data_IF_373425528274
#
_entry.id   IF_373425528274
#
_cell.length_a   1.000
_cell.length_b   1.000
_cell.length_c   1.000
_cell.angle_alpha   90.00
_cell.angle_beta   90.00
_cell.angle_gamma   90.00
#
_symmetry.space_group_name_H-M   'P 1'
#
loop_
_entity.id
_entity.type
_entity.pdbx_description
1 polymer ?
#
# COMPACT_ATOMS: atom_id res chain seq x y z
N UNK A 1 11.75 73.79 37.47
CA UNK A 1 10.98 72.40 37.90
C UNK A 1 10.87 72.04 36.76
N UNK A 2 11.46 70.35 36.04
CA UNK A 2 12.15 69.96 36.51
C UNK A 2 12.53 69.39 34.91
N UNK A 3 14.40 69.39 34.92
CA UNK A 3 14.56 68.68 33.28
C UNK A 3 14.70 67.59 33.83
N UNK A 4 13.72 66.55 33.13
CA UNK A 4 13.72 64.69 33.11
C UNK A 4 14.95 64.47 32.54
N UNK A 5 16.15 64.12 33.08
CA UNK A 5 16.93 63.25 32.57
C UNK A 5 16.80 61.79 32.06
N UNK A 6 16.75 61.51 30.69
CA UNK A 6 15.97 60.24 30.22
C UNK A 6 17.61 59.36 30.10
N UNK A 7 17.58 58.28 31.42
CA UNK A 7 18.32 57.53 30.83
C UNK A 7 18.97 56.57 30.14
N UNK A 8 19.82 56.54 29.38
CA UNK A 8 20.33 55.84 28.45
C UNK A 8 20.37 54.32 29.16
N UNK A 9 19.18 53.23 28.58
CA UNK A 9 19.41 52.20 29.57
C UNK A 9 21.29 51.29 28.71
N UNK A 10 21.92 51.08 28.96
CA UNK A 10 23.34 50.30 28.61
C UNK A 10 22.67 49.11 27.61
N UNK A 11 23.08 48.67 26.34
CA UNK A 11 22.81 47.76 25.74
C UNK A 11 23.94 46.73 26.25
N UNK A 12 23.13 45.56 27.19
CA UNK A 12 23.95 44.48 27.27
C UNK A 12 23.75 43.75 25.93
N UNK A 13 25.02 43.66 25.27
CA UNK A 13 25.06 42.79 24.35
C UNK A 13 25.12 41.18 24.24
N UNK A 14 24.39 41.07 23.61
CA UNK A 14 24.85 38.94 23.19
C UNK A 14 25.12 39.10 22.92
N UNK A 15 26.38 37.80 24.05
CA UNK A 15 27.59 37.61 24.28
C UNK A 15 28.06 36.12 23.21
N UNK A 16 28.97 36.39 22.56
CA UNK A 16 29.64 35.42 21.65
C UNK A 16 28.97 34.32 22.06
N UNK A 17 29.20 33.57 23.51
CA UNK A 17 28.83 32.31 23.80
C UNK A 17 27.62 32.06 23.66
N UNK A 18 26.40 33.59 24.07
CA UNK A 18 24.84 33.17 23.89
C UNK A 18 24.66 32.62 22.62
N UNK A 19 25.12 33.21 21.66
CA UNK A 19 24.83 32.92 19.60
C UNK A 19 25.58 31.28 19.51
N UNK A 20 26.70 30.89 20.06
CA UNK A 20 27.07 29.56 20.01
C UNK A 20 26.66 28.82 20.59
N UNK A 21 25.86 28.97 21.97
CA UNK A 21 25.00 27.69 21.92
C UNK A 21 23.70 28.11 21.94
N UNK A 22 22.97 28.91 21.36
CA UNK A 22 21.56 29.01 20.54
C UNK A 22 22.06 28.44 19.42
N UNK A 23 23.17 28.38 18.64
CA UNK A 23 23.16 27.27 17.53
C UNK A 23 23.50 25.96 17.38
N UNK A 24 24.35 26.15 18.71
CA UNK A 24 24.29 24.36 19.39
C UNK A 24 22.95 23.78 19.57
N UNK A 25 22.38 24.23 20.47
CA UNK A 25 20.47 23.87 20.21
C UNK A 25 19.85 23.91 19.30
N UNK A 26 20.11 24.82 18.51
CA UNK A 26 19.47 24.28 17.16
C UNK A 26 19.47 23.27 16.44
N UNK A 27 21.22 23.27 15.97
CA UNK A 27 21.80 22.35 15.48
C UNK A 27 21.29 20.38 15.97
N UNK A 28 21.14 20.72 17.38
CA UNK A 28 20.59 19.39 17.41
C UNK A 28 19.04 18.93 17.55
N UNK A 29 18.46 19.94 17.47
CA UNK A 29 16.90 20.66 17.53
C UNK A 29 16.87 19.85 16.02
N UNK A 30 17.47 20.13 14.99
CA UNK A 30 17.30 20.29 13.39
C UNK A 30 17.59 18.39 13.23
N UNK A 31 18.47 18.03 13.60
CA UNK A 31 19.26 16.41 13.67
C UNK A 31 18.04 15.62 14.46
N UNK A 32 17.31 16.03 15.37
CA UNK A 32 15.79 15.20 15.87
C UNK A 32 15.06 15.24 15.03
N UNK A 33 14.74 16.52 14.47
CA UNK A 33 13.17 16.88 13.75
C UNK A 33 13.61 15.85 12.24
N UNK A 34 15.10 15.57 11.89
CA UNK A 34 15.14 15.43 10.46
C UNK A 34 15.28 13.56 11.00
N UNK A 35 15.38 13.16 11.44
CA UNK A 35 15.56 11.23 12.42
C UNK A 35 13.93 10.86 12.66
N UNK A 36 13.13 11.90 12.56
CA UNK A 36 11.42 11.99 12.86
C UNK A 36 11.20 11.73 11.85
N UNK A 37 11.60 12.96 10.76
CA UNK A 37 11.04 13.30 9.26
C UNK A 37 11.62 11.67 8.60
N UNK A 38 12.48 11.18 9.02
CA UNK A 38 12.29 9.61 7.96
C UNK A 38 11.48 8.49 8.30
N UNK A 39 11.56 8.86 9.84
CA UNK A 39 10.37 7.62 10.32
C UNK A 39 8.76 7.85 10.09
N UNK A 40 8.18 9.33 9.85
CA UNK A 40 7.48 9.60 9.30
C UNK A 40 7.47 9.07 7.90
N UNK A 41 8.10 9.57 7.32
CA UNK A 41 8.17 9.01 5.85
C UNK A 41 7.63 7.68 5.29
N UNK A 42 8.48 6.82 6.14
CA UNK A 42 8.23 5.32 6.19
C UNK A 42 7.26 4.73 6.76
N UNK A 43 6.59 5.01 7.85
CA UNK A 43 5.28 4.98 8.16
C UNK A 43 3.83 5.81 6.93
N UNK A 44 4.38 6.74 6.39
CA UNK A 44 3.56 6.80 5.42
C UNK A 44 3.70 6.32 3.93
N UNK A 45 4.73 6.28 3.24
CA UNK A 45 4.73 4.37 2.66
C UNK A 45 4.07 3.42 3.20
N UNK A 46 4.51 2.67 4.03
CA UNK A 46 3.32 1.83 4.87
C UNK A 46 2.01 2.17 4.66
N UNK A 47 1.80 3.27 5.06
CA UNK A 47 0.29 3.67 5.36
C UNK A 47 -0.42 3.66 3.31
N UNK A 48 0.78 3.91 2.67
CA UNK A 48 0.18 3.85 1.19
C UNK A 48 0.09 2.55 0.52
N UNK A 49 1.20 1.78 0.90
CA UNK A 49 0.67 0.18 0.54
C UNK A 49 -0.20 -0.46 0.85
N UNK A 50 -0.39 -0.26 2.54
CA UNK A 50 -1.76 -0.87 2.99
C UNK A 50 -3.33 -0.51 2.23
N UNK A 51 -3.25 0.77 1.62
CA UNK A 51 -4.26 1.53 1.49
C UNK A 51 -4.70 1.00 -0.44
N UNK A 52 -3.45 1.08 -0.81
CA UNK A 52 -3.67 0.02 -2.19
C UNK A 52 -3.92 -1.29 -2.28
N UNK A 53 -3.32 -1.90 -1.34
CA UNK A 53 -3.48 -3.68 -1.14
C UNK A 53 -5.18 -3.63 -0.41
N UNK A 54 -5.86 -2.62 0.21
CA UNK A 54 -7.16 -2.40 0.54
C UNK A 54 -8.38 -2.30 -1.15
N UNK A 55 -7.69 -1.33 -1.79
CA UNK A 55 -8.23 -0.84 -3.22
C UNK A 55 -8.32 -2.04 -3.99
N UNK A 56 -7.48 -2.57 -3.98
CA UNK A 56 -7.08 -3.62 -5.43
C UNK A 56 -7.61 -4.96 -4.76
N UNK A 57 -7.85 -5.49 -3.59
CA UNK A 57 -8.68 -6.66 -2.83
C UNK A 57 -10.13 -6.34 -3.12
N UNK A 58 -10.60 -4.98 -2.42
CA UNK A 58 -12.11 -4.52 -2.84
C UNK A 58 -12.54 -4.37 -4.21
N UNK A 59 -11.55 -4.53 -5.00
CA UNK A 59 -11.87 -4.29 -6.84
C UNK A 59 -11.88 -5.52 -7.42
N UNK A 60 -10.77 -6.78 -7.03
CA UNK A 60 -11.15 -7.72 -7.40
C UNK A 60 -11.46 -8.62 -6.96
N UNK A 61 -12.65 -8.11 -5.38
CA UNK A 61 -13.35 -8.94 -4.95
C UNK A 61 -14.86 -8.53 -5.47
N UNK A 62 -15.25 -7.08 -5.78
CA UNK A 62 -16.23 -6.95 -6.24
C UNK A 62 -16.56 -7.54 -8.38
N UNK A 63 -15.22 -7.47 -8.54
CA UNK A 63 -15.44 -8.11 -9.94
C UNK A 63 -15.63 -10.09 -9.61
N UNK A 64 -15.25 -10.29 -9.16
CA UNK A 64 -15.54 -11.69 -8.58
C UNK A 64 -16.89 -11.76 -8.53
N UNK A 65 -17.26 -10.79 -7.37
CA UNK A 65 -18.83 -10.88 -7.07
C UNK A 65 -19.59 -10.90 -8.72
N UNK A 66 -19.71 -9.83 -8.79
CA UNK A 66 -20.20 -9.08 -10.62
C UNK A 66 -20.14 -10.31 -11.53
N UNK A 67 -19.01 -11.72 -11.82
CA UNK A 67 -18.74 -12.50 -12.43
C UNK A 67 -18.79 -13.82 -11.91
N UNK A 68 -20.17 -14.31 -10.56
CA UNK A 68 -19.41 -14.89 -9.88
C UNK A 68 -19.63 -16.53 -10.77
N UNK A 69 -20.18 -16.62 -12.02
CA UNK A 69 -19.63 -18.05 -12.98
C UNK A 69 -18.00 -17.77 -13.42
N UNK A 70 -17.61 -16.93 -13.26
CA UNK A 70 -15.67 -17.00 -13.94
C UNK A 70 -14.99 -16.73 -12.66
N UNK A 71 -15.63 -17.42 -11.28
CA UNK A 71 -14.59 -17.59 -10.25
C UNK A 71 -13.47 -18.41 -10.55
N UNK A 72 -13.51 -19.27 -10.92
CA UNK A 72 -12.39 -20.36 -10.83
C UNK A 72 -11.42 -20.03 -11.80
N UNK A 73 -11.75 -19.25 -13.06
CA UNK A 73 -10.93 -18.53 -13.89
C UNK A 73 -10.20 -16.71 -12.96
N UNK A 74 -10.65 -16.81 -12.77
CA UNK A 74 -10.07 -15.74 -11.38
C UNK A 74 -9.07 -16.24 -10.57
N UNK A 75 -9.67 -17.59 -9.97
CA UNK A 75 -8.25 -17.78 -8.67
C UNK A 75 -6.95 -18.40 -9.92
N UNK A 76 -6.98 -18.97 -11.27
CA UNK A 76 -6.29 -19.63 -12.12
C UNK A 76 -5.46 -18.44 -12.39
N UNK A 77 -6.05 -16.72 -12.75
CA UNK A 77 -5.23 -16.31 -13.72
C UNK A 77 -4.66 -15.07 -12.90
N UNK A 78 -5.34 -14.77 -11.80
CA UNK A 78 -4.53 -14.04 -10.56
C UNK A 78 -3.27 -15.25 -10.18
N UNK A 79 -3.75 -16.05 -9.54
CA UNK A 79 -2.62 -16.82 -9.25
C UNK A 79 -0.98 -17.47 -10.49
N UNK A 80 -1.56 -17.11 -11.82
CA UNK A 80 -0.71 -17.32 -13.02
C UNK A 80 0.27 -16.04 -13.29
N UNK A 81 -0.21 -15.01 -12.26
CA UNK A 81 0.09 -13.72 -12.74
C UNK A 81 -0.06 -13.29 -13.83
N UNK A 82 -0.96 -13.53 -14.68
CA UNK A 82 -1.56 -13.19 -16.26
C UNK A 82 -1.64 -11.63 -16.23
N UNK A 83 -0.70 -10.89 -17.09
CA UNK A 83 -0.96 -9.41 -17.22
C UNK A 83 -1.64 -8.81 -18.66
N UNK A 84 -1.48 -9.70 -19.56
CA UNK A 84 -1.69 -9.07 -21.23
C UNK A 84 -3.31 -10.05 -21.70
N UNK A 85 -4.12 -10.33 -21.03
CA UNK A 85 -5.43 -10.75 -21.58
C UNK A 85 -5.94 -9.73 -22.44
N UNK A 86 -6.05 -10.37 -23.59
CA UNK A 86 -7.24 -9.54 -24.72
C UNK A 86 -8.26 -9.90 -25.52
N UNK A 87 -10.06 -9.22 -26.00
CA UNK A 87 -11.01 -10.02 -26.32
C UNK A 87 -12.11 -10.30 -25.40
N UNK A 88 -11.88 -9.46 -24.40
CA UNK A 88 -13.49 -9.12 -23.53
C UNK A 88 -13.30 -7.64 -24.07
N UNK A 89 -12.36 -6.89 -24.58
CA UNK A 89 -13.09 -5.14 -24.80
C UNK A 89 -13.02 -5.62 -26.85
N UNK A 90 -13.82 -4.88 -27.12
CA UNK A 90 -14.29 -5.03 -28.84
C UNK A 90 -13.31 -4.02 -29.32
N UNK A 91 -12.87 -4.04 -30.52
CA UNK A 91 -11.92 -2.86 -31.06
C UNK A 91 -12.57 -2.51 -32.45
N UNK A 92 -13.85 -2.91 -32.74
CA UNK A 92 -14.96 -2.22 -33.32
C UNK A 92 -16.12 -2.03 -32.83
N UNK A 93 -17.54 -1.62 -33.70
CA UNK A 93 -18.41 -1.71 -33.02
C UNK A 93 -19.58 -2.49 -33.79
N UNK A 94 -18.81 -3.42 -34.54
CA UNK A 94 -19.46 -4.88 -35.05
C UNK A 94 -19.25 -5.58 -34.96
N UNK A 95 -18.05 -6.02 -34.00
CA UNK A 95 -17.94 -7.06 -32.77
C UNK A 95 -18.17 -6.63 -31.97
N UNK A 96 -19.17 -7.62 -31.42
CA UNK A 96 -19.72 -8.07 -29.92
C UNK A 96 -18.46 -8.98 -29.65
N UNK A 97 -17.89 -8.67 -28.48
CA UNK A 97 -16.66 -9.40 -28.09
C UNK A 97 -17.33 -11.13 -27.36
N UNK A 98 -16.96 -12.10 -27.77
CA UNK A 98 -16.85 -13.14 -27.11
C UNK A 98 -17.27 -13.43 -25.55
N UNK A 99 -16.98 -11.87 -25.06
CA UNK A 99 -17.13 -12.00 -23.54
C UNK A 99 -17.97 -12.86 -22.86
N UNK A 100 -17.68 -13.83 -22.72
CA UNK A 100 -18.09 -15.06 -21.69
C UNK A 100 -17.70 -14.55 -20.11
N UNK A 101 -18.39 -15.34 -19.34
CA UNK A 101 -17.71 -15.46 -17.93
C UNK A 101 -16.27 -15.43 -17.81
N UNK A 102 -15.58 -16.65 -18.45
CA UNK A 102 -14.30 -16.77 -18.06
C UNK A 102 -13.46 -16.31 -19.13
N UNK A 103 -13.63 -15.34 -20.01
CA UNK A 103 -13.07 -14.45 -20.81
C UNK A 103 -13.07 -12.77 -20.06
N UNK A 104 -14.12 -12.43 -19.37
CA UNK A 104 -14.28 -11.32 -18.70
C UNK A 104 -13.57 -11.63 -17.09
N UNK A 105 -13.40 -12.77 -16.61
CA UNK A 105 -12.95 -13.20 -15.67
C UNK A 105 -11.09 -12.89 -15.88
N UNK A 106 -10.53 -13.17 -16.91
CA UNK A 106 -8.83 -13.50 -17.32
C UNK A 106 -8.49 -12.27 -18.10
N UNK A 107 -9.50 -10.96 -18.18
CA UNK A 107 -9.35 -9.75 -18.38
C UNK A 107 -9.13 -9.25 -16.95
N UNK A 108 -10.12 -9.06 -16.37
CA UNK A 108 -10.61 -8.65 -15.24
C UNK A 108 -9.11 -8.99 -14.18
N UNK A 109 -8.48 -10.36 -14.10
CA UNK A 109 -7.24 -10.38 -13.60
C UNK A 109 -6.11 -10.13 -13.95
N UNK A 110 -6.48 -9.74 -15.14
CA UNK A 110 -4.82 -9.51 -15.93
C UNK A 110 -4.51 -7.80 -15.36
N UNK A 111 -6.27 -7.47 -15.43
CA UNK A 111 -6.06 -5.56 -15.10
C UNK A 111 -5.50 -5.46 -13.51
N UNK A 112 -5.81 -6.33 -12.43
CA UNK A 112 -5.49 -6.36 -11.46
C UNK A 112 -4.17 -6.85 -11.02
N UNK A 113 -3.71 -7.44 -11.95
CA UNK A 113 -2.40 -7.92 -11.54
C UNK A 113 -1.29 -7.19 -12.24
N UNK A 114 -1.38 -6.29 -13.48
CA UNK A 114 -0.99 -5.41 -14.15
C UNK A 114 -0.44 -4.11 -13.31
N UNK A 115 -1.53 -4.03 -12.22
CA UNK A 115 -2.04 -2.43 -11.47
C UNK A 115 -1.22 -3.03 -10.17
N UNK A 116 -1.38 -4.10 -9.96
CA UNK A 116 -0.80 -5.01 -8.68
C UNK A 116 1.05 -4.92 -8.66
N UNK A 117 1.30 -5.57 -9.50
CA UNK A 117 2.92 -5.49 -10.62
C UNK A 117 3.70 -4.57 -10.41
N UNK A 118 2.84 -3.43 -11.25
CA UNK A 118 3.31 -1.98 -11.29
C UNK A 118 3.44 -1.37 -10.46
N UNK A 119 2.87 -1.64 -8.83
CA UNK A 119 3.17 -0.94 -7.96
C UNK A 119 3.77 -1.41 -6.81
N UNK A 120 4.31 -2.75 -7.30
CA UNK A 120 5.50 -3.62 -6.35
C UNK A 120 4.70 -4.87 -5.53
N UNK A 121 3.45 -4.90 -5.62
CA UNK A 121 2.56 -5.76 -5.19
C UNK A 121 2.30 -7.10 -5.63
N UNK A 122 1.91 -8.22 -5.18
CA UNK A 122 1.34 -9.56 -5.62
C UNK A 122 0.21 -9.94 -4.93
N UNK A 123 -1.02 -10.21 -6.42
CA UNK A 123 -2.17 -10.41 -5.15
C UNK A 123 -2.27 -11.98 -6.05
N UNK A 124 -3.00 -12.79 -4.77
CA UNK A 124 -3.00 -14.39 -5.04
C UNK A 124 -4.35 -14.45 -4.14
N UNK A 125 -5.27 -15.46 -5.46
CA UNK A 125 -6.55 -15.87 -3.97
C UNK A 125 -6.30 -17.32 -4.14
N UNK A 126 -6.58 -17.46 -2.39
CA UNK A 126 -6.12 -19.29 -1.97
C UNK A 126 -7.37 -19.30 -1.01
N UNK A 127 -7.82 -20.40 -0.37
CA UNK A 127 -8.22 -21.17 0.56
C UNK A 127 -8.20 -19.90 1.97
N UNK A 128 -8.90 -19.82 2.69
CA UNK A 128 -8.96 -18.79 3.67
C UNK A 128 -8.35 -19.90 5.21
N UNK A 129 -7.19 -19.47 5.87
CA UNK A 129 -7.07 -20.52 6.90
C UNK A 129 -7.79 -20.43 7.93
N UNK A 130 -7.76 -21.43 8.02
CA UNK A 130 -9.24 -21.41 9.18
C UNK A 130 -11.09 -21.54 8.66
N UNK A 131 -11.32 -21.86 7.39
CA UNK A 131 -12.45 -21.31 6.80
C UNK A 131 -12.43 -22.03 5.80
N UNK A 132 -13.83 -22.63 4.98
CA UNK A 132 -14.22 -22.91 3.93
C UNK A 132 -13.73 -21.94 2.33
N UNK A 133 -14.16 -20.67 2.91
CA UNK A 133 -14.17 -19.52 2.03
C UNK A 133 -12.65 -19.52 1.25
N UNK A 134 -12.53 -18.61 -0.11
CA UNK A 134 -11.93 -17.96 -0.80
C UNK A 134 -10.89 -16.53 0.10
N UNK A 135 -10.57 -16.52 0.12
CA UNK A 135 -9.31 -15.40 0.36
C UNK A 135 -8.96 -15.05 -0.22
N UNK A 136 -8.56 -13.42 -0.73
CA UNK A 136 -7.85 -12.30 -1.53
C UNK A 136 -6.78 -12.18 -0.60
N UNK A 137 -5.37 -12.48 -0.89
CA UNK A 137 -4.02 -11.98 -0.52
C UNK A 137 -3.35 -11.01 -1.43
N UNK A 138 -3.36 -10.24 -0.71
CA UNK A 138 -2.40 -8.98 -1.39
C UNK A 138 -1.63 -8.31 -0.78
N UNK A 139 -0.04 -8.93 -0.95
CA UNK A 139 1.41 -9.08 -0.40
C UNK A 139 2.20 -7.63 -0.94
N UNK A 140 3.02 -7.44 0.16
CA UNK A 140 4.13 -6.12 -0.82
C UNK A 140 5.39 -6.52 0.40
N UNK A 141 6.41 -5.74 -0.30
CA UNK A 141 7.70 -5.71 0.46
C UNK A 141 8.24 -6.66 0.10
N UNK A 142 8.90 -7.44 1.20
CA UNK A 142 9.60 -8.40 1.86
C UNK A 142 8.12 -9.99 1.54
N UNK A 143 7.67 -9.54 1.67
CA UNK A 143 6.12 -10.39 1.63
C UNK A 143 6.15 -11.56 0.50
N UNK A 144 6.56 -12.75 -0.14
CA UNK A 144 6.25 -13.04 -0.74
C UNK A 144 5.50 -14.32 -1.02
N UNK A 145 4.37 -13.99 -2.13
CA UNK A 145 3.12 -14.76 -1.70
C UNK A 145 2.98 -15.73 -3.09
N UNK A 146 3.83 -15.85 -3.68
CA UNK A 146 3.27 -15.97 -5.00
C UNK A 146 3.30 -18.17 -5.52
N UNK A 147 3.37 -18.65 -4.69
CA UNK A 147 3.49 -19.88 -4.80
C UNK A 147 2.80 -20.28 -3.51
N UNK A 148 3.11 -19.67 -2.27
CA UNK A 148 1.90 -20.04 -0.90
C UNK A 148 2.05 -18.67 -0.23
N UNK A 149 0.91 -18.46 0.44
CA UNK A 149 0.25 -17.87 1.53
C UNK A 149 1.11 -17.55 2.73
N UNK A 150 1.99 -18.91 3.68
CA UNK A 150 3.11 -19.04 4.26
C UNK A 150 3.63 -17.27 4.91
N UNK A 151 3.90 -17.20 4.00
CA UNK A 151 4.78 -16.07 4.82
C UNK A 151 3.55 -14.92 5.35
N UNK A 152 2.61 -14.41 4.79
CA UNK A 152 1.34 -13.57 5.22
C UNK A 152 0.68 -13.72 6.69
N UNK A 153 0.25 -14.95 6.18
CA UNK A 153 -0.73 -15.94 7.32
C UNK A 153 0.02 -17.38 7.44
N UNK A 154 -0.17 -17.92 9.31
CA UNK A 154 -0.08 -18.59 9.76
C UNK A 154 -1.11 -19.93 9.32
N UNK A 155 -0.56 -21.35 9.84
CA UNK A 155 -1.50 -22.51 9.19
C UNK A 155 -3.12 -22.24 10.14
N UNK A 156 -2.57 -21.58 11.62
CA UNK A 156 -3.97 -21.06 12.46
C UNK A 156 -4.71 -20.37 12.26
N UNK A 157 -4.43 -19.20 10.94
CA UNK A 157 -5.00 -18.04 10.09
C UNK A 157 -4.86 -16.80 10.76
N UNK A 158 -3.39 -16.80 11.80
CA UNK A 158 -3.15 -15.67 12.45
C UNK A 158 -1.75 -14.97 11.33
N UNK A 159 -1.60 -13.55 11.11
CA UNK A 159 -0.77 -13.08 10.65
C UNK A 159 1.11 -13.37 11.30
N UNK A 160 1.39 -13.56 10.19
CA UNK A 160 3.23 -13.89 10.48
C UNK A 160 3.69 -12.47 11.27
N UNK A 161 4.55 -12.48 12.21
CA UNK A 161 4.83 -11.46 12.22
C UNK A 161 6.19 -10.58 11.32
N UNK A 162 5.74 -9.51 11.36
CA UNK A 162 6.27 -8.48 10.00
C UNK A 162 6.37 -8.90 8.69
N UNK A 163 4.76 -9.50 8.97
CA UNK A 163 4.65 -10.05 7.24
C UNK A 163 3.51 -8.22 6.74
N UNK A 164 4.16 -8.29 5.45
CA UNK A 164 3.74 -6.88 4.76
C UNK A 164 2.43 -7.42 4.03
N UNK A 165 1.43 -7.72 4.33
CA UNK A 165 0.12 -8.39 3.48
C UNK A 165 -1.38 -7.75 4.46
N UNK A 166 -2.59 -8.37 3.35
CA UNK A 166 -3.63 -7.90 3.69
C UNK A 166 -4.21 -9.17 3.34
N UNK A 167 -5.42 -9.92 4.59
CA UNK A 167 -6.08 -10.61 3.75
C UNK A 167 -7.65 -9.99 3.88
N UNK A 168 -8.36 -10.21 2.98
CA UNK A 168 -9.60 -10.22 2.37
C UNK A 168 -10.73 -11.39 2.32
N UNK A 169 -11.69 -11.80 2.61
CA UNK A 169 -12.33 -12.78 2.87
C UNK A 169 -13.42 -12.26 1.40
N UNK A 170 -13.09 -13.48 0.64
CA UNK A 170 -14.38 -13.24 -0.56
C UNK A 170 -14.60 -14.48 -0.31
N UNK A 171 -15.75 -14.60 -1.43
CA UNK A 171 -16.95 -16.00 -1.20
C UNK A 171 -16.47 -17.04 -1.89
#
# INVERSE_FOLDING_TARGET
>A
MLMSSKHIKSQHGVGLIEVLVALLLIAIGILGFSALQLRAMDAANEAADRTFAINIARDLSERMRANKSGFDQYKTSINSNKINETGCIGTTSSYAPNCNAEKMANFDASEINKKATANGHIVRIDACRGSTLSCVYVAWGDTDIKTSIDQCVSTSGSYVANAQCLVMESY
#
